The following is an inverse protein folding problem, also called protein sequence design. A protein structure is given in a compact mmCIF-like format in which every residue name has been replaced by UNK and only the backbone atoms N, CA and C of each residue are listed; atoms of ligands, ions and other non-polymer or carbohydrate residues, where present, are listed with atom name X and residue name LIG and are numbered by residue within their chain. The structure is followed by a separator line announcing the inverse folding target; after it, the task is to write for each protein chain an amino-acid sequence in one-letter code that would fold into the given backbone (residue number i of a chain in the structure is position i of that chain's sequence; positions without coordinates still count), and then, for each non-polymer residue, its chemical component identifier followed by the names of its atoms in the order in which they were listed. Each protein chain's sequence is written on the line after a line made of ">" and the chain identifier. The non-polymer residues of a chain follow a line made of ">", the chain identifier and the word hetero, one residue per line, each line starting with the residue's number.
data_IF_499712172485
#
_entry.id   IF_499712172485
#
_cell.length_a   1.000
_cell.length_b   1.000
_cell.length_c   1.000
_cell.angle_alpha   90.00
_cell.angle_beta   90.00
_cell.angle_gamma   90.00
#
_symmetry.space_group_name_H-M   'P 1'
#
loop_
_entity.id
_entity.type
_entity.pdbx_description
1 polymer ?
#
# COMPACT_ATOMS: atom_id res chain seq x y z
N UNK A 1 -4.59 -19.85 24.90
CA UNK A 1 -4.77 -20.76 23.59
C UNK A 1 -5.19 -19.84 22.49
N UNK A 2 -5.65 -20.32 21.48
CA UNK A 2 -5.93 -19.10 20.02
C UNK A 2 -6.62 -20.21 19.54
N UNK A 3 -7.57 -19.82 19.09
CA UNK A 3 -9.06 -20.28 18.26
C UNK A 3 -9.30 -19.67 17.23
N UNK A 4 -9.56 -20.23 16.21
CA UNK A 4 -10.30 -19.78 14.79
C UNK A 4 -11.38 -20.58 14.37
N UNK A 5 -11.91 -19.97 14.87
CA UNK A 5 -13.83 -20.15 14.64
C UNK A 5 -14.15 -19.73 13.34
N UNK A 6 -14.85 -20.70 12.52
CA UNK A 6 -15.42 -21.00 11.16
C UNK A 6 -16.94 -20.21 11.45
N UNK A 7 -17.04 -19.17 10.72
CA UNK A 7 -18.59 -18.68 10.80
C UNK A 7 -19.03 -17.97 9.15
N UNK A 8 -19.93 -17.70 9.10
CA UNK A 8 -20.63 -16.63 7.45
C UNK A 8 -20.68 -14.95 8.55
N UNK A 9 -20.59 -14.34 7.19
CA UNK A 9 -20.56 -12.63 7.72
C UNK A 9 -21.77 -12.49 8.48
N UNK A 10 -23.01 -13.12 8.28
CA UNK A 10 -24.17 -12.67 9.09
C UNK A 10 -24.28 -13.11 10.68
N UNK A 11 -23.66 -14.70 10.79
CA UNK A 11 -23.51 -15.00 11.92
C UNK A 11 -22.09 -13.98 12.83
N UNK A 12 -20.81 -14.19 11.96
CA UNK A 12 -20.00 -13.04 12.40
C UNK A 12 -20.46 -11.95 13.06
N UNK A 13 -21.34 -10.99 12.69
CA UNK A 13 -21.57 -9.61 12.68
C UNK A 13 -22.70 -9.96 14.16
N UNK A 14 -23.36 -11.12 14.26
CA UNK A 14 -24.18 -11.24 15.28
C UNK A 14 -23.40 -11.61 16.36
N UNK A 15 -22.19 -12.45 16.33
CA UNK A 15 -21.60 -12.77 17.35
C UNK A 15 -21.11 -11.29 17.87
N UNK A 16 -20.18 -10.60 17.02
CA UNK A 16 -19.71 -9.27 17.49
C UNK A 16 -20.76 -8.49 18.44
N UNK A 17 -21.59 -8.50 17.81
CA UNK A 17 -23.16 -7.78 18.58
C UNK A 17 -23.45 -8.45 19.82
N UNK A 18 -23.91 -9.20 20.06
CA UNK A 18 -24.43 -9.99 20.95
C UNK A 18 -23.12 -10.73 22.44
N UNK A 19 -21.65 -10.80 21.78
CA UNK A 19 -20.40 -11.45 22.75
C UNK A 19 -21.05 -12.82 22.86
N UNK A 20 -21.97 -13.21 22.22
CA UNK A 20 -21.57 -14.67 21.88
C UNK A 20 -21.06 -15.68 20.70
N UNK A 21 -21.01 -16.74 20.82
CA UNK A 21 -21.03 -17.80 20.02
C UNK A 21 -21.04 -19.19 20.43
N UNK A 22 -22.19 -19.91 19.14
CA UNK A 22 -22.45 -21.05 19.55
C UNK A 22 -21.70 -22.22 18.39
N UNK A 23 -21.18 -22.99 18.82
CA UNK A 23 -20.72 -24.04 18.12
C UNK A 23 -21.40 -25.88 18.06
N UNK A 24 -21.95 -26.13 17.15
CA UNK A 24 -22.35 -27.65 17.33
C UNK A 24 -21.49 -28.65 17.89
N UNK A 25 -22.40 -29.11 18.61
CA UNK A 25 -21.35 -30.04 20.02
C UNK A 25 -20.47 -30.90 18.78
N UNK A 26 -21.11 -31.75 18.08
CA UNK A 26 -20.01 -32.50 16.70
C UNK A 26 -18.57 -31.89 16.78
N UNK A 27 -18.91 -30.54 16.73
CA UNK A 27 -17.35 -29.98 16.26
C UNK A 27 -16.87 -29.53 17.53
N UNK A 28 -17.31 -29.84 18.79
CA UNK A 28 -16.32 -30.14 19.72
C UNK A 28 -15.72 -30.92 20.27
N UNK A 29 -15.83 -32.08 20.06
CA UNK A 29 -14.59 -33.66 20.33
C UNK A 29 -14.29 -33.44 19.33
N UNK A 30 -14.54 -33.69 17.88
CA UNK A 30 -13.14 -33.42 17.02
C UNK A 30 -12.10 -32.36 17.22
N UNK A 31 -12.71 -31.23 17.29
CA UNK A 31 -11.57 -29.95 17.48
C UNK A 31 -11.36 -29.68 19.18
N UNK A 32 -11.80 -30.80 20.00
CA UNK A 32 -11.33 -30.02 21.34
C UNK A 32 -11.64 -28.75 21.94
N UNK A 33 -12.73 -28.78 21.17
CA UNK A 33 -13.28 -26.72 21.83
C UNK A 33 -14.05 -26.74 23.03
N UNK A 34 -13.87 -27.76 23.57
CA UNK A 34 -14.22 -28.01 25.42
C UNK A 34 -12.97 -27.32 26.62
N UNK A 35 -11.65 -27.17 25.90
CA UNK A 35 -10.76 -26.80 26.26
C UNK A 35 -10.87 -24.88 26.25
N UNK A 36 -11.48 -24.52 25.73
CA UNK A 36 -11.97 -22.89 25.47
C UNK A 36 -12.13 -22.67 26.70
N UNK A 37 -10.99 -21.63 27.61
CA UNK A 37 -11.61 -21.22 29.11
C UNK A 37 -11.37 -19.87 28.88
N UNK A 38 -11.63 -19.03 30.18
CA UNK A 38 -11.74 -17.54 30.17
C UNK A 38 -10.13 -17.18 30.21
N UNK A 39 -10.30 -15.94 28.92
CA UNK A 39 -9.00 -15.52 28.45
C UNK A 39 -8.23 -15.98 27.06
N UNK A 40 -8.81 -17.05 26.88
CA UNK A 40 -8.25 -17.76 25.47
C UNK A 40 -8.77 -16.56 24.44
N UNK A 41 -8.10 -16.56 22.98
CA UNK A 41 -8.32 -15.59 22.34
C UNK A 41 -9.00 -15.96 20.93
N UNK A 42 -9.88 -15.44 20.63
CA UNK A 42 -10.54 -16.11 19.28
C UNK A 42 -10.93 -15.58 18.78
N UNK A 43 -10.21 -15.94 17.13
CA UNK A 43 -10.76 -15.26 15.57
C UNK A 43 -11.57 -16.00 15.52
N UNK A 44 -12.15 -15.19 14.28
CA UNK A 44 -13.19 -15.79 13.55
C UNK A 44 -12.64 -16.19 12.17
N UNK A 45 -12.96 -16.72 10.92
CA UNK A 45 -12.86 -16.74 9.96
C UNK A 45 -14.02 -16.65 9.38
N UNK A 46 -14.38 -15.79 8.75
CA UNK A 46 -15.58 -15.36 7.62
C UNK A 46 -15.05 -16.47 6.43
N UNK A 47 -15.74 -17.25 6.34
CA UNK A 47 -15.66 -18.02 5.44
C UNK A 47 -16.06 -17.49 4.00
N UNK A 48 -17.33 -16.93 3.78
CA UNK A 48 -17.79 -16.11 2.83
C UNK A 48 -16.83 -14.84 1.98
N UNK A 49 -16.20 -14.34 2.96
CA UNK A 49 -14.92 -13.10 2.34
C UNK A 49 -13.61 -13.83 2.50
N UNK A 50 -13.47 -14.92 2.72
CA UNK A 50 -12.09 -15.94 3.34
C UNK A 50 -11.49 -14.34 4.00
N UNK A 51 -12.22 -13.95 4.97
CA UNK A 51 -10.79 -13.11 6.03
C UNK A 51 -10.73 -13.91 7.79
N UNK A 52 -10.01 -13.46 8.38
CA UNK A 52 -10.29 -13.56 9.67
C UNK A 52 -10.05 -11.74 10.29
N UNK A 53 -11.36 -12.30 11.47
CA UNK A 53 -11.07 -10.96 11.84
C UNK A 53 -10.94 -11.28 14.07
N UNK A 54 -10.67 -10.43 14.91
CA UNK A 54 -10.56 -11.01 16.47
C UNK A 54 -8.95 -9.97 16.41
N UNK A 55 -8.32 -10.28 17.72
CA UNK A 55 -9.03 -11.29 18.87
C UNK A 55 -10.04 -10.39 19.39
N UNK A 56 -11.21 -11.64 19.76
CA UNK A 56 -12.04 -11.69 20.89
C UNK A 56 -11.16 -12.15 21.73
N UNK A 57 -11.66 -12.13 23.25
CA UNK A 57 -11.26 -12.83 24.06
C UNK A 57 -12.85 -13.29 24.87
N UNK A 58 -12.22 -14.82 25.26
CA UNK A 58 -13.33 -15.70 25.39
C UNK A 58 -13.71 -15.19 26.85
N UNK A 59 -14.66 -15.09 26.91
CA UNK A 59 -15.00 -14.56 28.91
C UNK A 59 -15.72 -15.46 29.66
N UNK A 60 -16.01 -17.09 28.90
CA UNK A 60 -16.26 -18.07 29.45
C UNK A 60 -15.71 -18.80 30.04
N UNK A 61 -15.38 -18.76 31.59
CA UNK A 61 -15.16 -19.71 32.45
C UNK A 61 -15.32 -21.64 32.22
N UNK A 62 -16.76 -21.70 31.75
CA UNK A 62 -16.66 -23.37 31.16
C UNK A 62 -17.74 -23.17 30.25
N UNK A 63 -17.48 -23.96 29.05
CA UNK A 63 -18.62 -23.91 27.96
C UNK A 63 -19.72 -24.77 27.71
N UNK A 64 -20.36 -24.46 28.21
CA UNK A 64 -22.07 -24.54 28.47
C UNK A 64 -23.18 -25.19 27.14
N UNK A 65 -23.26 -26.18 27.33
CA UNK A 65 -24.05 -26.84 26.68
C UNK A 65 -25.63 -26.38 26.46
N UNK A 66 -26.32 -25.35 25.51
CA UNK A 66 -27.59 -24.98 24.99
C UNK A 66 -28.02 -26.15 23.74
N UNK A 67 -29.40 -26.13 24.84
CA UNK A 67 -30.57 -27.20 23.28
C UNK A 67 -31.49 -26.26 22.83
N UNK A 68 -31.29 -26.58 21.77
CA UNK A 68 -32.11 -25.72 20.65
C UNK A 68 -32.56 -24.03 20.58
N UNK A 69 -31.77 -23.69 20.77
CA UNK A 69 -31.77 -22.44 20.55
C UNK A 69 -32.37 -22.02 19.00
N UNK A 70 -33.22 -20.76 19.66
CA UNK A 70 -33.94 -20.64 18.93
C UNK A 70 -33.53 -19.38 17.35
N UNK A 71 -32.09 -18.84 18.44
CA UNK A 71 -31.45 -17.72 17.70
C UNK A 71 -30.21 -17.97 17.21
N UNK A 72 -29.36 -17.65 16.38
CA UNK A 72 -27.98 -17.34 16.51
C UNK A 72 -27.80 -16.20 16.97
N UNK A 73 -26.02 -16.32 17.67
CA UNK A 73 -25.51 -16.89 15.81
C UNK A 73 -25.07 -18.17 16.31
N UNK A 74 -25.39 -18.79 14.88
CA UNK A 74 -24.32 -20.22 14.94
C UNK A 74 -23.36 -19.92 14.00
N UNK A 75 -22.24 -20.46 14.96
CA UNK A 75 -20.74 -20.54 14.65
C UNK A 75 -20.64 -22.04 14.13
N UNK A 76 -19.38 -22.56 13.11
CA UNK A 76 -18.92 -23.71 12.91
C UNK A 76 -19.08 -23.68 11.26
N UNK A 77 -18.85 -24.89 10.51
CA UNK A 77 -18.81 -24.92 9.16
C UNK A 77 -20.22 -26.22 8.65
N UNK A 78 -20.30 -26.27 7.58
CA UNK A 78 -21.30 -27.29 7.30
C UNK A 78 -23.37 -26.84 7.65
N UNK A 79 -23.92 -27.52 7.78
CA UNK A 79 -25.34 -27.13 8.35
C UNK A 79 -25.57 -26.86 9.51
N UNK A 80 -24.66 -25.67 10.07
CA UNK A 80 -24.65 -25.45 11.94
C UNK A 80 -25.89 -25.02 12.10
N UNK A 81 -27.14 -24.72 10.90
CA UNK A 81 -28.54 -24.62 12.25
C UNK A 81 -29.57 -25.42 12.09
N UNK A 82 -28.92 -26.95 11.59
CA UNK A 82 -29.79 -28.39 11.85
C UNK A 82 -29.58 -28.91 12.66
N UNK A 83 -28.35 -27.91 13.93
CA UNK A 83 -28.25 -29.12 15.15
C UNK A 83 -29.31 -29.05 15.93
N UNK A 84 -28.94 -29.88 17.20
CA UNK A 84 -30.12 -29.20 18.09
C UNK A 84 -29.47 -29.52 19.42
N UNK A 85 -27.87 -29.30 19.39
CA UNK A 85 -27.17 -29.30 21.08
C UNK A 85 -25.96 -28.40 20.50
N UNK A 86 -25.60 -27.15 21.08
CA UNK A 86 -24.70 -26.33 21.01
C UNK A 86 -23.86 -26.03 22.16
N UNK A 87 -22.43 -25.83 21.81
CA UNK A 87 -21.22 -25.36 22.69
C UNK A 87 -21.97 -23.64 22.82
N UNK A 88 -22.62 -22.83 23.76
CA UNK A 88 -22.25 -21.67 24.19
C UNK A 88 -21.17 -21.23 24.83
N UNK A 89 -20.55 -19.79 24.15
CA UNK A 89 -19.66 -19.37 24.57
C UNK A 89 -19.65 -17.95 24.95
N UNK A 90 -19.36 -17.16 25.54
CA UNK A 90 -19.62 -15.99 25.86
C UNK A 90 -18.17 -15.17 25.54
N UNK A 91 -18.12 -14.70 24.61
CA UNK A 91 -17.34 -13.66 24.51
C UNK A 91 -17.08 -11.90 24.90
N UNK A 92 -15.95 -11.28 24.96
CA UNK A 92 -15.17 -9.68 24.85
C UNK A 92 -15.18 -9.58 23.85
N UNK A 93 -16.25 -8.48 23.05
CA UNK A 93 -15.59 -7.76 21.50
C UNK A 93 -15.15 -6.57 21.45
N UNK A 94 -15.31 -6.17 22.58
CA UNK A 94 -14.90 -5.10 22.80
C UNK A 94 -13.27 -4.26 22.45
N UNK A 95 -12.39 -5.30 22.21
CA UNK A 95 -10.64 -5.24 21.99
C UNK A 95 -11.18 -6.04 19.85
N UNK A 96 -11.98 -6.03 19.54
CA UNK A 96 -12.09 -6.81 18.17
C UNK A 96 -11.89 -5.64 17.38
N UNK A 97 -10.76 -6.22 16.98
CA UNK A 97 -10.51 -5.36 15.18
C UNK A 97 -11.53 -5.36 14.12
N UNK A 98 -12.17 -3.87 13.59
CA UNK A 98 -13.02 -4.07 12.77
C UNK A 98 -12.47 -4.56 11.16
N UNK A 99 -11.36 -4.83 10.86
CA UNK A 99 -11.10 -4.88 9.18
C UNK A 99 -10.62 -6.49 9.75
N UNK A 100 -10.86 -7.39 8.75
CA UNK A 100 -10.54 -8.71 9.09
C UNK A 100 -9.18 -8.63 8.16
N UNK A 101 -8.53 -9.50 8.00
CA UNK A 101 -7.43 -9.98 7.15
C UNK A 101 -7.31 -11.11 6.50
N UNK A 102 -6.83 -11.31 4.97
CA UNK A 102 -6.79 -12.31 3.77
C UNK A 102 -6.73 -13.42 4.68
N UNK A 103 -7.88 -14.39 4.20
CA UNK A 103 -7.11 -15.61 5.25
C UNK A 103 -5.80 -16.77 4.44
N UNK A 104 -5.55 -16.34 3.07
CA UNK A 104 -4.72 -17.08 2.34
C UNK A 104 -2.89 -16.49 2.69
N UNK A 105 -3.01 -15.81 3.52
CA UNK A 105 -1.94 -15.10 4.21
C UNK A 105 -1.33 -16.70 5.20
N UNK A 106 -2.07 -16.90 5.94
CA UNK A 106 -2.23 -18.09 7.24
C UNK A 106 -1.77 -19.64 5.95
N UNK A 107 -1.72 -19.60 4.60
CA UNK A 107 -1.88 -20.55 4.27
C UNK A 107 -2.84 -21.80 4.29
N UNK A 108 -3.80 -21.22 4.81
CA UNK A 108 -4.89 -21.92 5.66
C UNK A 108 -5.77 -21.95 4.52
N UNK A 109 -5.96 -23.05 3.67
CA UNK A 109 -6.38 -23.61 2.37
C UNK A 109 -8.17 -24.04 2.84
N UNK A 110 -9.09 -24.02 1.87
CA UNK A 110 -10.69 -24.63 2.30
C UNK A 110 -10.76 -26.02 2.79
N UNK A 111 -9.35 -26.55 2.55
CA UNK A 111 -9.58 -28.26 2.73
C UNK A 111 -9.11 -28.72 4.08
N UNK A 112 -8.37 -27.57 4.61
CA UNK A 112 -8.02 -27.96 6.04
C UNK A 112 -8.74 -27.32 7.10
N UNK A 113 -9.62 -27.51 7.74
CA UNK A 113 -10.47 -27.02 9.04
C UNK A 113 -9.88 -27.20 10.30
N UNK A 114 -9.25 -26.44 10.70
CA UNK A 114 -8.65 -26.34 11.85
C UNK A 114 -8.96 -24.95 13.15
N UNK A 115 -9.01 -25.40 14.28
CA UNK A 115 -9.82 -24.60 14.69
C UNK A 115 -8.73 -23.98 15.96
N UNK A 116 -7.59 -24.29 16.10
CA UNK A 116 -6.80 -23.88 16.82
C UNK A 116 -5.47 -23.08 15.71
N UNK A 117 -5.09 -22.04 16.76
CA UNK A 117 -3.81 -21.60 16.11
C UNK A 117 -2.30 -21.63 16.33
N UNK A 118 -1.48 -22.04 15.79
CA UNK A 118 -0.15 -22.35 16.53
C UNK A 118 0.33 -20.74 17.02
N UNK A 119 1.11 -20.66 18.34
CA UNK A 119 1.61 -19.57 18.38
C UNK A 119 2.40 -18.33 17.52
N UNK A 120 2.82 -19.11 16.38
CA UNK A 120 3.98 -18.16 15.48
C UNK A 120 2.33 -17.99 14.52
N UNK A 121 1.70 -18.57 13.89
CA UNK A 121 0.61 -18.02 13.43
C UNK A 121 -0.55 -17.21 14.01
N UNK A 122 -0.18 -17.38 15.19
CA UNK A 122 -0.95 -16.13 15.99
C UNK A 122 -0.30 -14.63 16.09
N UNK A 123 1.04 -14.82 16.40
CA UNK A 123 1.95 -13.64 16.39
C UNK A 123 1.88 -12.72 15.10
N UNK A 124 2.13 -13.53 14.22
CA UNK A 124 1.74 -12.86 12.54
C UNK A 124 0.66 -12.05 12.75
N UNK A 125 -0.53 -13.39 12.58
CA UNK A 125 -2.05 -12.74 12.72
C UNK A 125 -2.33 -11.75 13.50
N UNK A 126 -2.13 -11.80 14.88
CA UNK A 126 -2.26 -10.69 15.60
C UNK A 126 -1.67 -9.22 14.90
N UNK A 127 -0.18 -9.19 14.67
CA UNK A 127 0.38 -8.24 13.72
C UNK A 127 0.33 -7.61 12.94
N UNK A 128 -0.56 -8.50 11.91
CA UNK A 128 -1.39 -7.87 10.50
C UNK A 128 -2.43 -7.59 10.65
N UNK A 129 -3.40 -8.20 11.22
CA UNK A 129 -4.55 -7.72 12.09
C UNK A 129 -4.33 -6.09 12.51
N UNK A 130 -4.01 -6.14 13.61
CA UNK A 130 -3.29 -4.87 14.39
C UNK A 130 -3.07 -3.61 13.45
N UNK A 131 -2.03 -4.32 12.49
CA UNK A 131 -1.34 -3.27 11.54
C UNK A 131 -2.81 -2.80 10.58
N UNK A 132 -3.13 -3.46 10.39
CA UNK A 132 -5.20 -3.28 9.37
C UNK A 132 -6.10 -1.63 10.41
N UNK A 133 -5.52 -2.28 11.25
CA UNK A 133 -6.68 -1.62 12.18
C UNK A 133 -6.20 -0.53 13.14
N UNK A 134 -4.79 -0.45 13.45
CA UNK A 134 -4.27 0.73 13.89
C UNK A 134 -3.96 1.80 13.38
N UNK A 135 -5.07 2.84 13.15
CA UNK A 135 -4.71 3.93 12.25
C UNK A 135 -3.32 4.40 12.17
N UNK A 136 -2.58 4.10 11.17
CA UNK A 136 -1.33 4.30 11.20
C UNK A 136 -0.90 5.54 11.53
N UNK A 137 -0.15 5.59 12.33
CA UNK A 137 0.50 7.39 13.31
C UNK A 137 0.86 8.01 12.37
N UNK A 138 -0.14 9.04 11.82
CA UNK A 138 0.39 10.05 10.66
C UNK A 138 1.53 11.05 11.34
N UNK A 139 2.58 10.29 10.02
CA UNK A 139 3.88 11.36 10.44
C UNK A 139 3.99 12.17 9.54
N UNK A 140 4.08 13.98 9.34
CA UNK A 140 4.95 14.75 8.79
C UNK A 140 5.79 14.48 9.14
N UNK A 141 7.01 14.32 8.20
CA UNK A 141 8.95 14.79 7.74
C UNK A 141 8.98 15.81 6.84
N UNK A 142 9.02 16.85 7.12
CA UNK A 142 9.75 18.08 6.85
C UNK A 142 11.20 18.17 6.97
N UNK A 143 11.75 18.42 5.50
CA UNK A 143 13.27 18.07 5.11
C UNK A 143 13.36 19.50 4.50
N UNK A 144 14.55 19.90 5.03
CA UNK A 144 14.97 20.93 4.15
C UNK A 144 16.54 21.43 4.66
N UNK A 145 17.25 22.17 3.50
CA UNK A 145 18.64 22.31 3.58
C UNK A 145 18.95 23.94 3.40
N UNK A 146 19.59 24.34 4.21
CA UNK A 146 20.42 25.92 3.94
C UNK A 146 21.82 25.53 4.23
N UNK A 147 22.91 25.91 3.13
CA UNK A 147 23.55 26.27 2.85
C UNK A 147 24.80 24.99 3.30
N UNK A 148 25.09 24.31 4.30
CA UNK A 148 25.25 22.82 5.08
C UNK A 148 24.89 22.53 5.71
N UNK A 149 23.28 23.13 6.51
CA UNK A 149 22.51 22.39 7.31
C UNK A 149 21.51 21.53 6.86
N UNK A 150 21.30 20.64 7.37
CA UNK A 150 19.47 20.23 7.21
C UNK A 150 18.76 20.47 8.39
N UNK A 151 17.97 20.66 8.22
CA UNK A 151 16.56 21.61 8.74
C UNK A 151 15.30 20.54 8.78
N UNK A 152 15.42 19.92 9.53
CA UNK A 152 13.88 18.73 10.17
C UNK A 152 12.99 19.28 11.10
N UNK A 153 12.17 19.03 10.67
CA UNK A 153 10.48 18.88 11.53
C UNK A 153 9.88 18.01 11.14
N UNK A 154 9.57 17.18 12.57
CA UNK A 154 8.82 15.93 12.74
C UNK A 154 7.34 16.04 13.13
N UNK A 155 6.40 16.36 12.54
CA UNK A 155 4.72 16.17 13.22
C UNK A 155 4.39 14.78 13.19
N UNK A 156 3.90 14.59 14.47
CA UNK A 156 3.14 13.51 14.61
C UNK A 156 1.70 13.85 15.07
N UNK A 157 0.81 13.38 14.03
CA UNK A 157 -0.50 13.32 14.60
C UNK A 157 -0.93 12.74 15.69
N UNK A 158 -0.93 12.17 16.29
CA UNK A 158 -2.03 11.00 17.33
C UNK A 158 -3.39 12.23 18.03
N UNK A 159 -3.20 11.45 19.00
CA UNK A 159 -4.62 12.09 20.27
C UNK A 159 -4.19 13.22 21.07
N UNK A 160 -3.00 13.52 20.87
CA UNK A 160 -2.10 14.81 20.69
C UNK A 160 -0.79 15.48 19.47
N UNK A 161 -1.04 16.69 18.85
CA UNK A 161 0.07 16.92 18.09
C UNK A 161 1.21 16.85 18.48
N UNK A 162 2.64 16.11 18.25
CA UNK A 162 3.73 16.41 18.83
C UNK A 162 4.63 16.70 17.41
N UNK A 163 5.68 17.59 18.01
CA UNK A 163 6.32 18.31 16.84
C UNK A 163 7.74 18.29 17.42
N UNK A 164 8.76 17.81 16.56
CA UNK A 164 10.08 17.61 17.27
C UNK A 164 10.79 18.35 15.85
N UNK A 165 11.72 18.91 16.37
CA UNK A 165 12.65 20.46 15.40
C UNK A 165 14.12 19.69 15.11
N UNK A 166 14.80 19.37 14.63
CA UNK A 166 16.80 19.11 14.36
C UNK A 166 17.15 20.16 13.44
N UNK A 167 18.12 20.22 14.01
CA UNK A 167 19.10 21.02 12.77
C UNK A 167 20.56 20.21 13.10
N UNK A 168 21.68 19.43 11.83
CA UNK A 168 22.05 19.24 12.08
C UNK A 168 22.74 19.14 10.18
N UNK A 169 24.67 19.36 10.18
CA UNK A 169 25.35 19.55 9.33
C UNK A 169 25.02 17.82 8.28
N UNK A 170 25.06 18.25 7.14
CA UNK A 170 25.27 17.60 6.28
C UNK A 170 26.55 16.71 5.31
N UNK A 171 27.06 16.12 5.80
CA UNK A 171 28.44 15.88 4.83
C UNK A 171 28.55 16.28 3.29
N UNK A 172 29.27 17.16 3.01
CA UNK A 172 29.65 17.68 1.48
C UNK A 172 30.06 16.41 0.61
N UNK A 173 30.37 15.69 0.86
CA UNK A 173 30.42 14.32 0.17
C UNK A 173 29.52 13.54 0.12
N UNK A 174 28.21 13.73 0.78
CA UNK A 174 27.04 13.20 0.56
C UNK A 174 26.16 13.17 -0.27
N UNK A 175 26.21 14.11 -1.14
CA UNK A 175 25.66 13.80 -2.49
C UNK A 175 26.06 13.27 -3.90
N UNK A 176 27.34 13.62 -3.64
CA UNK A 176 28.55 12.70 -4.61
C UNK A 176 28.32 11.37 -4.21
N UNK A 177 28.29 10.87 -3.14
CA UNK A 177 28.49 9.14 -2.70
C UNK A 177 27.07 8.57 -3.17
N UNK A 178 25.78 9.65 -2.95
CA UNK A 178 24.38 8.97 -3.31
C UNK A 178 24.17 9.42 -4.66
N UNK A 179 24.45 10.20 -5.49
CA UNK A 179 24.22 10.01 -6.84
C UNK A 179 25.29 8.86 -7.55
N UNK A 180 26.46 8.48 -7.33
CA UNK A 180 27.44 7.49 -7.24
C UNK A 180 26.89 6.34 -7.14
N UNK A 181 26.18 5.95 -6.18
CA UNK A 181 25.84 4.55 -5.76
C UNK A 181 23.84 4.64 -6.53
N UNK A 182 23.54 5.45 -6.77
CA UNK A 182 22.38 5.65 -7.42
C UNK A 182 22.77 5.34 -8.86
N UNK A 183 23.76 6.02 -9.80
CA UNK A 183 24.32 5.15 -11.00
C UNK A 183 24.47 3.83 -10.79
N UNK A 184 25.12 3.23 -10.02
CA UNK A 184 24.96 1.85 -10.45
C UNK A 184 24.30 1.01 -9.58
N UNK A 185 23.11 1.21 -9.15
CA UNK A 185 21.87 0.43 -9.08
C UNK A 185 20.87 0.73 -10.32
N UNK A 186 21.20 2.09 -10.99
CA UNK A 186 20.47 1.96 -12.11
C UNK A 186 21.64 1.18 -13.29
N UNK A 187 22.35 0.72 -13.24
CA UNK A 187 23.15 -0.29 -14.21
C UNK A 187 22.82 -1.42 -13.61
N UNK A 188 22.57 -1.69 -12.52
CA UNK A 188 22.40 -3.21 -11.71
C UNK A 188 20.86 -3.32 -12.41
N UNK A 189 19.89 -2.31 -12.08
CA UNK A 189 18.48 -2.66 -12.79
C UNK A 189 18.02 -2.86 -14.00
N UNK A 190 18.84 -2.33 -14.64
CA UNK A 190 19.07 -2.11 -16.28
C UNK A 190 19.67 -3.43 -16.52
N UNK A 191 20.18 -3.88 -16.35
CA UNK A 191 21.08 -5.10 -16.57
C UNK A 191 20.33 -6.45 -15.27
N UNK A 192 19.30 -6.29 -15.14
CA UNK A 192 18.47 -7.18 -14.82
C UNK A 192 19.51 -8.35 -13.12
N UNK A 193 20.48 -7.32 -13.19
CA UNK A 193 21.10 -8.35 -11.43
C UNK A 193 20.75 -8.18 -10.54
N UNK A 194 19.36 -8.20 -10.00
CA UNK A 194 18.05 -8.23 -8.95
C UNK A 194 19.02 -8.61 -7.38
N UNK A 195 19.88 -9.26 -6.97
CA UNK A 195 20.86 -9.36 -5.96
C UNK A 195 21.76 -8.47 -5.54
N UNK A 196 22.07 -8.14 -6.88
CA UNK A 196 23.65 -7.20 -6.48
C UNK A 196 22.53 -5.49 -6.59
N UNK A 197 21.37 -5.29 -7.28
CA UNK A 197 20.68 -4.57 -7.28
C UNK A 197 20.35 -4.01 -5.85
N UNK A 198 19.93 -5.14 -5.26
CA UNK A 198 19.64 -4.59 -3.78
C UNK A 198 20.73 -4.51 -2.76
N UNK A 199 21.55 -4.93 -2.66
CA UNK A 199 22.63 -4.97 -2.08
C UNK A 199 23.47 -3.28 -2.41
N UNK A 200 22.75 -2.81 -3.62
CA UNK A 200 23.43 -1.62 -3.56
C UNK A 200 21.99 -0.39 -2.88
N UNK A 201 20.82 -1.01 -3.03
CA UNK A 201 19.78 -0.44 -2.46
C UNK A 201 19.98 -0.10 -0.82
N UNK A 202 20.25 -1.51 -0.32
CA UNK A 202 20.66 -1.55 1.37
C UNK A 202 21.36 -0.49 1.66
N UNK A 203 23.12 -0.70 0.77
CA UNK A 203 24.00 0.68 1.04
C UNK A 203 23.48 2.13 0.80
N UNK A 204 22.78 2.41 -0.01
CA UNK A 204 21.84 3.72 -0.25
C UNK A 204 21.31 3.96 0.93
N UNK A 205 20.09 3.08 1.29
CA UNK A 205 19.24 2.75 2.15
C UNK A 205 20.16 3.23 3.52
N UNK A 206 21.46 2.49 4.00
CA UNK A 206 22.36 3.41 4.71
C UNK A 206 22.75 4.40 5.42
N UNK A 207 23.41 4.70 3.88
CA UNK A 207 23.67 6.09 3.59
C UNK A 207 22.87 7.05 4.17
N UNK A 208 21.72 6.96 3.77
CA UNK A 208 20.24 7.90 4.37
C UNK A 208 19.86 7.56 5.60
N UNK A 209 19.67 6.65 6.26
CA UNK A 209 19.88 6.21 7.67
C UNK A 209 21.10 7.16 8.57
N UNK A 210 21.95 6.52 8.45
CA UNK A 210 23.09 7.50 9.16
C UNK A 210 23.23 9.48 9.12
N UNK A 211 22.89 9.51 7.25
CA UNK A 211 22.88 10.80 7.30
C UNK A 211 21.65 11.49 7.79
N UNK A 212 20.60 11.03 8.08
CA UNK A 212 19.03 11.84 8.55
C UNK A 212 18.71 11.05 9.38
N UNK A 213 18.28 9.93 9.82
CA UNK A 213 17.11 9.10 10.57
C UNK A 213 17.90 8.70 11.85
N UNK A 214 18.87 8.81 12.21
CA UNK A 214 19.83 8.45 13.02
C UNK A 214 19.97 9.54 14.02
N UNK A 215 20.17 11.10 13.26
CA UNK A 215 20.55 12.26 13.54
C UNK A 215 18.94 12.80 14.39
N UNK A 216 17.77 12.44 13.68
CA UNK A 216 16.59 12.78 14.17
C UNK A 216 16.10 11.64 15.17
N UNK A 217 16.67 10.87 15.92
CA UNK A 217 16.16 9.72 16.71
C UNK A 217 14.82 9.35 15.93
N UNK A 218 14.80 8.87 15.19
CA UNK A 218 13.92 8.21 13.88
C UNK A 218 13.46 6.55 14.36
N UNK A 219 14.47 6.28 14.92
CA UNK A 219 14.27 4.82 15.28
C UNK A 219 13.58 3.84 15.53
N UNK A 220 12.66 4.58 15.95
CA UNK A 220 10.64 4.42 15.93
C UNK A 220 10.39 3.25 14.80
N UNK A 221 10.77 4.72 13.84
CA UNK A 221 10.02 4.10 12.44
C UNK A 221 10.54 2.95 11.45
N UNK A 222 11.96 2.68 12.31
CA UNK A 222 12.55 0.89 11.40
C UNK A 222 12.21 -0.24 12.61
N UNK A 223 11.83 -0.01 14.07
CA UNK A 223 11.39 -0.45 14.89
C UNK A 223 10.48 -1.40 14.99
N UNK A 224 9.43 -0.31 15.37
CA UNK A 224 7.73 -0.58 15.60
C UNK A 224 7.16 -0.35 13.93
N UNK A 225 7.16 0.18 13.26
CA UNK A 225 6.61 0.37 12.03
C UNK A 225 5.35 0.73 12.33
N UNK A 226 4.08 0.97 11.56
CA UNK A 226 2.85 1.20 11.41
C UNK A 226 2.69 2.70 11.52
N UNK A 227 3.65 3.74 10.86
CA UNK A 227 3.52 4.90 10.83
C UNK A 227 2.93 5.10 9.45
N UNK A 228 2.27 6.11 8.88
CA UNK A 228 2.31 6.64 7.48
C UNK A 228 2.58 7.99 7.79
N UNK A 229 4.18 7.92 7.11
CA UNK A 229 4.88 8.92 6.49
C UNK A 229 4.87 9.74 5.73
N UNK A 230 4.18 10.39 5.70
CA UNK A 230 4.45 12.15 4.56
C UNK A 230 5.90 12.82 4.57
N UNK A 231 6.42 12.91 3.36
CA UNK A 231 7.49 13.70 3.02
C UNK A 231 7.42 15.10 2.36
N UNK A 232 7.58 16.36 3.26
CA UNK A 232 7.34 17.26 2.46
C UNK A 232 9.11 17.63 2.84
N UNK A 233 9.25 17.55 1.50
CA UNK A 233 11.13 17.71 0.74
C UNK A 233 11.31 18.83 0.16
N UNK A 234 12.57 19.82 0.34
CA UNK A 234 13.14 20.88 -0.12
C UNK A 234 13.28 20.50 -1.16
N UNK A 235 13.76 21.36 -2.28
CA UNK A 235 14.23 20.92 -3.71
C UNK A 235 15.69 20.43 -3.90
N UNK A 236 16.50 20.98 -3.07
CA UNK A 236 18.07 20.19 -2.65
C UNK A 236 17.65 18.69 -2.16
N UNK A 237 16.90 17.92 -1.57
CA UNK A 237 16.74 16.71 -1.15
C UNK A 237 15.95 16.04 -1.83
N UNK A 238 15.40 16.49 -2.56
CA UNK A 238 14.01 16.01 -3.65
C UNK A 238 14.13 14.71 -4.25
N UNK A 239 15.66 14.42 -5.19
CA UNK A 239 16.52 13.04 -5.08
C UNK A 239 16.91 12.27 -4.16
N UNK A 240 16.73 12.34 -3.17
CA UNK A 240 17.12 11.50 -2.18
C UNK A 240 15.91 10.53 -1.73
N UNK A 241 16.32 9.02 -1.51
CA UNK A 241 14.97 8.48 -1.63
C UNK A 241 14.73 7.56 -0.27
N UNK A 242 14.21 8.42 0.53
CA UNK A 242 13.93 8.30 1.92
C UNK A 242 13.30 6.91 2.19
N UNK A 243 12.32 6.46 1.23
CA UNK A 243 11.30 5.72 1.26
C UNK A 243 12.22 3.87 1.56
N UNK A 244 13.32 3.85 0.93
CA UNK A 244 14.48 2.88 0.95
C UNK A 244 15.81 2.90 2.05
N UNK A 245 15.47 3.99 2.88
CA UNK A 245 16.12 4.05 3.95
C UNK A 245 16.07 2.65 4.75
N UNK A 246 17.43 2.17 5.05
CA UNK A 246 17.98 0.89 5.83
C UNK A 246 18.65 1.09 6.70
N UNK A 247 18.33 0.18 7.97
CA UNK A 247 18.73 -0.49 8.88
C UNK A 247 19.00 -1.82 9.38
N UNK A 248 18.01 -2.40 9.32
CA UNK A 248 17.63 -3.50 9.44
C UNK A 248 16.49 -4.40 8.44
N UNK A 249 16.02 -3.24 7.64
CA UNK A 249 14.68 -3.68 6.78
C UNK A 249 14.75 -1.97 6.38
N UNK A 250 14.50 -2.31 4.57
CA UNK A 250 13.70 -0.87 4.38
C UNK A 250 12.78 -0.33 5.18
N UNK A 251 12.69 1.20 4.78
CA UNK A 251 11.53 1.80 6.18
C UNK A 251 10.17 1.91 4.95
N UNK A 252 9.88 1.34 3.98
CA UNK A 252 8.87 0.83 3.45
C UNK A 252 7.94 0.04 3.92
N UNK A 253 8.97 -1.19 4.36
CA UNK A 253 8.28 -2.51 4.35
C UNK A 253 7.59 -2.51 5.60
N UNK A 254 7.58 -1.28 6.55
CA UNK A 254 6.72 -1.63 7.98
C UNK A 254 5.95 -0.36 7.97
N UNK A 255 6.16 0.68 6.86
CA UNK A 255 5.32 1.64 6.93
C UNK A 255 4.55 1.87 5.52
N UNK A 256 3.87 3.39 5.37
CA UNK A 256 3.34 3.68 4.28
C UNK A 256 4.40 5.36 4.21
N UNK A 257 4.52 5.34 2.70
CA UNK A 257 5.21 6.31 2.58
C UNK A 257 4.80 6.79 1.27
N UNK A 258 4.67 7.99 1.70
CA UNK A 258 4.51 8.94 0.52
C UNK A 258 4.97 10.46 0.82
N UNK A 259 5.00 11.39 -0.52
CA UNK A 259 5.74 12.38 -0.59
C UNK A 259 4.94 13.58 -1.11
N UNK A 260 4.64 14.86 -0.26
CA UNK A 260 4.05 15.83 -0.53
C UNK A 260 4.44 17.12 -0.70
N UNK A 261 3.74 18.38 -1.68
CA UNK A 261 3.77 18.93 -2.13
C UNK A 261 3.36 20.22 -0.88
N UNK A 262 4.13 20.91 -0.63
CA UNK A 262 3.45 22.14 0.66
C UNK A 262 1.83 22.49 0.35
N UNK A 263 1.48 22.72 -1.05
CA UNK A 263 0.35 23.32 -1.52
C UNK A 263 -0.70 22.16 -1.63
N UNK A 264 -0.94 21.40 -0.67
CA UNK A 264 -1.99 19.71 -1.55
C UNK A 264 -2.93 19.69 -0.17
N UNK A 265 -3.99 20.08 -0.59
CA UNK A 265 -5.01 20.26 0.10
C UNK A 265 -5.64 18.70 0.25
N UNK A 266 -6.08 18.29 1.22
CA UNK A 266 -7.06 17.03 1.60
C UNK A 266 -8.25 17.18 1.01
N UNK A 267 -8.43 16.13 0.49
CA UNK A 267 -9.82 15.57 -0.08
C UNK A 267 -9.89 14.40 0.19
N UNK A 268 -11.21 13.89 0.95
CA UNK A 268 -11.68 12.74 1.61
C UNK A 268 -11.67 11.50 0.62
N UNK A 269 -12.09 11.43 -0.69
CA UNK A 269 -12.02 10.48 -1.75
C UNK A 269 -12.17 11.24 -3.12
N UNK A 270 -11.88 10.73 -3.78
CA UNK A 270 -11.60 10.91 -5.14
C UNK A 270 -12.68 10.05 -6.41
N UNK A 271 -12.80 10.15 -7.22
CA UNK A 271 -13.82 9.25 -8.46
C UNK A 271 -12.65 8.19 -9.44
N UNK A 272 -12.84 6.89 -9.75
CA UNK A 272 -12.39 6.30 -10.63
C UNK A 272 -13.35 5.56 -11.42
N UNK A 273 -13.87 6.76 -12.60
CA UNK A 273 -14.90 5.84 -13.18
C UNK A 273 -13.97 6.35 -14.83
N UNK A 274 -13.40 7.13 -15.23
CA UNK A 274 -12.58 7.14 -16.28
C UNK A 274 -11.55 7.05 -16.02
N UNK A 275 -10.75 6.19 -17.24
CA UNK A 275 -9.44 5.47 -17.08
C UNK A 275 -8.73 6.28 -18.16
N UNK A 276 -7.54 7.00 -18.84
CA UNK A 276 -7.04 7.06 -19.76
C UNK A 276 -5.75 6.03 -19.96
N UNK A 277 -5.41 5.82 -21.14
CA UNK A 277 -4.28 4.69 -20.76
C UNK A 277 -3.39 5.15 -21.97
N UNK A 278 -2.26 5.90 -21.89
CA UNK A 278 -1.49 6.06 -23.02
C UNK A 278 -0.10 4.76 -23.11
N UNK A 279 -0.51 4.42 -24.05
CA UNK A 279 0.84 3.28 -24.04
C UNK A 279 1.45 3.04 -25.07
N UNK A 280 2.83 2.90 -25.58
CA UNK A 280 3.52 2.74 -26.83
C UNK A 280 2.97 3.94 -28.08
N UNK A 281 3.15 5.21 -27.41
CA UNK A 281 2.91 6.26 -28.60
C UNK A 281 3.24 6.39 -29.40
N UNK A 282 4.71 6.08 -29.51
CA UNK A 282 5.43 5.77 -30.90
C UNK A 282 5.52 4.36 -31.85
N UNK A 283 4.55 3.22 -31.17
CA UNK A 283 4.08 2.49 -31.78
C UNK A 283 5.99 1.06 -31.95
N UNK A 284 6.69 1.30 -31.25
CA UNK A 284 8.20 0.91 -31.71
C UNK A 284 8.61 0.44 -29.45
N UNK A 285 7.56 0.17 -28.52
CA UNK A 285 7.46 -0.84 -27.40
C UNK A 285 6.55 -1.71 -27.21
N UNK A 286 6.48 -2.95 -28.01
CA UNK A 286 5.36 -3.54 -27.75
C UNK A 286 5.22 -4.05 -25.91
N UNK A 287 6.33 -4.39 -24.77
CA UNK A 287 5.98 -4.57 -24.18
C UNK A 287 5.31 -3.29 -23.65
N UNK A 288 5.27 -2.11 -23.46
CA UNK A 288 4.80 -0.85 -23.13
C UNK A 288 3.16 -0.99 -23.80
N UNK A 289 2.87 -1.29 -24.93
CA UNK A 289 1.70 -1.50 -25.60
C UNK A 289 0.73 -2.84 -24.86
N UNK A 290 1.83 -3.81 -24.81
CA UNK A 290 0.97 -5.05 -23.44
C UNK A 290 0.50 -4.59 -22.45
N UNK A 291 1.42 -3.91 -21.61
CA UNK A 291 0.88 -3.40 -20.12
C UNK A 291 -0.23 -2.19 -20.69
N UNK A 292 -0.29 -1.54 -21.21
CA UNK A 292 -2.06 -0.60 -21.64
C UNK A 292 -2.65 -1.57 -21.85
N UNK A 293 -2.98 -2.71 -22.92
CA UNK A 293 -3.99 -4.32 -23.23
C UNK A 293 -4.06 -4.38 -21.84
N UNK A 294 -3.53 -4.92 -21.44
CA UNK A 294 -3.70 -5.38 -19.67
C UNK A 294 -4.30 -4.94 -18.57
N UNK A 295 -3.70 -3.16 -18.76
CA UNK A 295 -4.70 -2.26 -18.13
C UNK A 295 -6.20 -2.26 -18.69
N UNK A 296 -6.38 -2.01 -19.66
CA UNK A 296 -7.39 -2.00 -20.20
C UNK A 296 -8.45 -2.71 -20.11
N UNK A 297 -8.01 -4.03 -20.19
CA UNK A 297 -9.04 -5.77 -19.69
C UNK A 297 -9.32 -4.99 -18.04
N UNK A 298 -7.87 -5.11 -17.19
CA UNK A 298 -8.42 -5.09 -15.94
C UNK A 298 -9.73 -4.28 -15.18
N UNK A 299 -9.25 -2.79 -16.32
CA UNK A 299 -10.48 -2.07 -15.71
C UNK A 299 -11.61 -2.30 -16.64
N UNK A 300 -11.73 -3.04 -17.56
CA UNK A 300 -13.39 -3.05 -18.31
C UNK A 300 -13.93 -4.05 -18.06
N UNK A 301 -13.29 -4.90 -16.96
CA UNK A 301 -13.89 -6.00 -16.41
C UNK A 301 -14.31 -5.60 -14.65
N UNK A 302 -13.72 -4.55 -14.41
CA UNK A 302 -14.18 -3.79 -12.70
C UNK A 302 -15.32 -2.78 -13.26
N UNK A 303 -15.68 -2.44 -14.15
CA UNK A 303 -16.79 -1.72 -14.67
C UNK A 303 -16.57 -0.33 -15.01
N UNK A 304 -15.45 0.19 -15.13
CA UNK A 304 -14.66 1.38 -14.97
C UNK A 304 -14.78 1.50 -16.55
N UNK A 305 -14.59 3.32 -17.27
CA UNK A 305 -14.86 3.69 -18.87
C UNK A 305 -13.34 3.93 -19.19
N UNK A 306 -12.80 3.00 -20.12
CA UNK A 306 -11.40 2.89 -20.40
C UNK A 306 -11.35 3.64 -21.51
N UNK A 307 -10.30 4.41 -21.83
CA UNK A 307 -9.38 4.31 -23.42
C UNK A 307 -8.29 3.93 -23.31
N UNK A 308 -7.79 3.31 -24.19
CA UNK A 308 -6.60 3.09 -24.90
C UNK A 308 -6.07 3.99 -25.72
N UNK A 309 -5.13 4.86 -25.91
CA UNK A 309 -3.82 5.15 -27.13
C UNK A 309 -2.66 5.03 -26.89
N UNK A 310 -2.52 4.09 -28.10
CA UNK A 310 -1.65 3.65 -28.79
C UNK A 310 -1.20 3.78 -29.97
N UNK A 311 -1.20 5.33 -30.29
CA UNK A 311 -0.71 6.07 -31.62
C UNK A 311 -0.27 7.42 -31.44
N UNK A 312 0.84 7.95 -31.94
CA UNK A 312 0.88 9.52 -31.70
C UNK A 312 -0.44 10.26 -31.73
N UNK A 313 -0.02 11.15 -30.08
CA UNK A 313 -1.34 12.21 -29.85
C UNK A 313 0.00 13.71 -29.70
N UNK A 314 -0.65 14.85 -30.31
CA UNK A 314 -0.42 16.49 -30.32
C UNK A 314 -0.71 16.67 -28.83
N UNK A 315 0.51 17.38 -28.18
CA UNK A 315 0.25 17.92 -26.73
C UNK A 315 -1.31 18.09 -26.55
N UNK A 316 -1.82 19.25 -27.33
CA UNK A 316 -2.58 19.79 -27.35
C UNK A 316 -3.96 18.85 -27.12
N UNK A 317 -4.14 17.49 -27.83
CA UNK A 317 -5.36 16.56 -27.81
C UNK A 317 -4.77 15.87 -26.08
N UNK A 318 -3.52 16.12 -25.86
CA UNK A 318 -3.52 15.30 -25.02
C UNK A 318 -3.65 16.06 -23.34
N UNK A 319 -3.26 17.30 -23.57
CA UNK A 319 -3.64 18.32 -22.37
C UNK A 319 -5.70 18.41 -22.48
N UNK A 320 -6.44 18.44 -23.71
CA UNK A 320 -7.57 18.46 -23.66
C UNK A 320 -8.03 16.95 -22.93
N UNK A 321 -7.26 15.69 -23.27
CA UNK A 321 -7.92 14.47 -22.79
C UNK A 321 -7.56 14.63 -21.25
N UNK A 322 -7.04 15.39 -20.46
CA UNK A 322 -6.75 15.34 -19.29
C UNK A 322 -7.93 15.55 -17.79
N UNK A 323 -8.86 17.01 -18.30
CA UNK A 323 -9.43 17.43 -18.20
C UNK A 323 -10.92 16.09 -17.58
N UNK A 324 -11.51 15.27 -18.76
CA UNK A 324 -11.81 14.59 -19.13
C UNK A 324 -11.53 13.24 -18.46
N UNK A 325 -10.75 12.49 -17.52
CA UNK A 325 -10.26 11.63 -16.83
C UNK A 325 -10.41 11.59 -15.57
N UNK A 326 -10.56 10.91 -14.50
CA UNK A 326 -9.99 10.49 -13.24
C UNK A 326 -9.07 10.22 -12.88
N UNK A 327 -8.18 9.16 -13.92
CA UNK A 327 -7.14 8.22 -13.66
C UNK A 327 -6.42 8.26 -15.41
N UNK A 328 -4.94 8.80 -15.02
CA UNK A 328 -4.10 8.56 -16.51
C UNK A 328 -3.06 7.73 -15.89
N UNK A 329 -2.91 6.86 -17.17
CA UNK A 329 -1.51 5.70 -16.77
C UNK A 329 -1.38 6.12 -18.68
N UNK A 330 0.28 6.41 -17.62
CA UNK A 330 1.17 6.26 -19.20
C UNK A 330 2.34 5.62 -18.94
N UNK A 331 2.69 4.75 -19.98
CA UNK A 331 3.62 3.65 -20.38
C UNK A 331 4.41 4.11 -21.92
N UNK A 332 5.37 4.05 -21.69
CA UNK A 332 6.36 5.00 -22.50
C UNK A 332 7.82 5.65 -22.26
N UNK A 333 8.12 6.24 -23.30
CA UNK A 333 9.55 7.15 -23.29
C UNK A 333 9.33 8.27 -22.83
N UNK A 334 10.34 8.54 -21.86
CA UNK A 334 10.28 10.18 -21.91
C UNK A 334 10.96 11.03 -23.19
N UNK A 335 11.04 11.90 -23.52
CA UNK A 335 12.23 12.94 -23.85
C UNK A 335 13.12 12.45 -23.44
N UNK A 336 14.05 12.35 -25.31
CA UNK A 336 15.49 11.90 -24.60
C UNK A 336 15.99 13.56 -24.88
N UNK A 337 16.97 14.18 -24.00
CA UNK A 337 17.51 15.22 -23.84
C UNK A 337 17.15 16.48 -23.57
N UNK A 338 17.22 16.88 -22.32
CA UNK A 338 17.30 18.08 -21.30
C UNK A 338 16.90 18.52 -20.10
N UNK A 339 16.54 19.38 -19.52
CA UNK A 339 16.51 20.09 -18.12
C UNK A 339 14.99 19.34 -17.80
N UNK A 340 14.06 19.54 -18.73
CA UNK A 340 12.83 19.22 -18.86
C UNK A 340 12.52 17.61 -19.12
N UNK A 341 11.87 17.22 -18.06
CA UNK A 341 11.76 16.18 -18.03
C UNK A 341 10.12 15.78 -18.76
N UNK A 342 9.59 15.56 -19.70
CA UNK A 342 8.26 15.32 -20.56
C UNK A 342 8.18 13.82 -20.98
N UNK A 343 7.13 13.52 -20.87
CA UNK A 343 6.41 12.52 -21.65
C UNK A 343 6.81 12.69 -23.42
N UNK A 344 6.95 11.52 -23.89
CA UNK A 344 7.10 11.40 -25.53
C UNK A 344 5.87 10.73 -26.16
N UNK A 345 5.25 11.73 -27.24
CA UNK A 345 3.82 11.27 -27.43
C UNK A 345 4.15 10.64 -29.16
N UNK A 346 5.47 10.48 -29.33
CA UNK A 346 5.83 9.85 -30.51
C UNK A 346 6.15 11.21 -31.83
N UNK A 347 6.04 12.26 -31.23
CA UNK A 347 6.06 13.23 -32.71
C UNK A 347 5.73 14.67 -31.82
N UNK A 348 5.44 14.91 -30.47
CA UNK A 348 5.76 15.82 -29.40
C UNK A 348 5.65 15.45 -28.22
N UNK A 349 5.79 16.71 -27.38
CA UNK A 349 6.12 16.34 -25.52
C UNK A 349 5.10 16.74 -24.77
N UNK A 350 4.95 16.22 -23.71
CA UNK A 350 4.33 16.63 -22.64
C UNK A 350 4.52 16.58 -21.43
N UNK A 351 4.37 17.32 -21.13
CA UNK A 351 4.68 17.96 -19.33
C UNK A 351 3.46 18.72 -18.41
N UNK A 352 3.82 19.05 -17.26
CA UNK A 352 2.89 19.72 -16.25
C UNK A 352 2.91 20.71 -16.50
N UNK A 353 3.44 21.55 -17.65
CA UNK A 353 3.21 23.16 -17.30
C UNK A 353 1.86 23.28 -19.10
N UNK A 354 1.28 21.85 -19.76
CA UNK A 354 0.74 21.78 -20.53
C UNK A 354 -0.75 21.52 -19.86
N UNK A 355 -0.78 21.42 -18.74
CA UNK A 355 -1.75 20.97 -17.76
C UNK A 355 -2.35 21.81 -16.61
N UNK A 356 -1.30 22.92 -15.93
CA UNK A 356 -1.40 24.09 -15.42
C UNK A 356 -2.31 24.99 -15.80
N UNK A 357 -3.33 24.94 -16.70
CA UNK A 357 -3.76 26.00 -16.96
C UNK A 357 -5.73 25.78 -16.70
N UNK A 358 -5.36 24.12 -16.90
CA UNK A 358 -6.84 23.13 -17.25
C UNK A 358 -7.52 23.20 -15.65
N UNK A 359 -9.18 23.49 -15.75
CA UNK A 359 -9.76 22.84 -14.54
C UNK A 359 -10.21 21.29 -14.77
N UNK A 360 -10.24 20.35 -13.68
CA UNK A 360 -10.67 19.24 -13.53
C UNK A 360 -9.39 18.22 -13.97
N UNK A 361 -8.15 18.62 -13.62
CA UNK A 361 -7.03 17.19 -13.44
C UNK A 361 -7.57 16.33 -12.95
N UNK A 362 -6.58 15.45 -13.28
CA UNK A 362 -7.10 13.28 -12.93
C UNK A 362 -6.49 13.90 -11.66
N UNK A 363 -7.40 12.89 -10.89
CA UNK A 363 -6.66 12.44 -9.42
C UNK A 363 -5.56 11.51 -9.00
N UNK A 364 -5.57 11.02 -10.48
CA UNK A 364 -3.76 10.21 -10.17
C UNK A 364 -3.47 9.84 -11.83
N UNK A 365 -1.94 10.19 -11.62
CA UNK A 365 -1.33 9.90 -13.11
C UNK A 365 -0.21 8.74 -12.30
N UNK A 366 0.09 7.53 -13.49
CA UNK A 366 0.47 6.84 -13.22
C UNK A 366 1.60 7.15 -14.22
N UNK A 367 3.18 7.05 -13.85
CA UNK A 367 3.85 7.64 -15.20
C UNK A 367 4.56 6.39 -15.08
N UNK A 368 4.61 5.43 -16.03
CA UNK A 368 5.67 4.43 -16.31
C UNK A 368 6.49 4.81 -17.61
N UNK A 369 7.39 5.31 -17.01
CA UNK A 369 8.51 6.42 -18.03
C UNK A 369 9.79 6.28 -17.44
N UNK A 370 10.49 5.74 -17.82
CA UNK A 370 12.12 6.01 -17.65
C UNK A 370 12.66 7.57 -17.19
N UNK A 371 13.06 7.68 -16.24
CA UNK A 371 14.03 8.70 -16.04
C UNK A 371 13.06 10.23 -15.79
N UNK A 372 11.89 9.84 -15.48
CA UNK A 372 11.02 11.13 -15.13
C UNK A 372 11.09 11.06 -13.48
N UNK A 373 12.15 11.96 -12.92
CA UNK A 373 13.01 12.21 -11.85
C UNK A 373 11.37 12.75 -11.05
N UNK A 374 11.54 12.32 -9.59
CA UNK A 374 10.53 12.62 -8.59
C UNK A 374 10.51 14.46 -9.00
N UNK A 375 11.03 15.32 -9.35
CA UNK A 375 10.62 16.48 -9.79
C UNK A 375 9.89 16.68 -10.85
N UNK A 376 9.81 15.91 -11.89
CA UNK A 376 8.84 15.77 -12.86
C UNK A 376 7.11 15.27 -12.09
N UNK A 377 7.36 14.55 -11.29
CA UNK A 377 5.79 14.32 -10.71
C UNK A 377 5.79 15.37 -9.35
N UNK A 378 6.48 15.83 -8.85
CA UNK A 378 6.12 16.88 -7.90
C UNK A 378 5.28 18.08 -8.87
N UNK A 379 5.63 18.64 -10.28
CA UNK A 379 5.36 19.18 -10.98
C UNK A 379 4.15 19.16 -11.51
N UNK A 380 3.44 18.10 -11.85
CA UNK A 380 2.44 17.91 -11.84
C UNK A 380 1.26 17.94 -10.04
N UNK A 381 1.86 17.76 -9.48
CA UNK A 381 1.30 17.72 -8.08
C UNK A 381 0.85 19.57 -7.88
N UNK A 382 2.11 20.16 -8.46
CA UNK A 382 2.03 21.62 -8.52
C UNK A 382 0.70 22.28 -9.65
N UNK A 383 0.74 21.71 -10.68
CA UNK A 383 -0.54 22.34 -11.35
C UNK A 383 -2.09 21.58 -10.98
N UNK A 384 -2.26 20.64 -10.01
CA UNK A 384 -3.28 20.41 -9.03
C UNK A 384 -3.19 18.85 -9.55
N UNK A 385 -2.71 18.17 -9.65
CA UNK A 385 -2.89 16.42 -9.84
C UNK A 385 -2.91 15.96 -7.59
N UNK A 386 -3.60 15.46 -7.72
CA UNK A 386 -3.87 15.01 -6.45
C UNK A 386 -2.61 13.73 -6.05
N UNK A 387 -2.67 12.61 -6.68
CA UNK A 387 -1.69 11.77 -7.25
C UNK A 387 -0.84 11.72 -7.88
N UNK A 388 0.47 11.11 -7.94
CA UNK A 388 1.42 11.10 -8.98
C UNK A 388 2.28 9.97 -8.21
N UNK A 389 2.73 8.75 -9.72
CA UNK A 389 3.34 7.66 -9.16
C UNK A 389 4.63 7.65 -10.49
N UNK A 390 5.49 7.41 -9.79
CA UNK A 390 6.80 7.97 -10.93
C UNK A 390 7.62 7.32 -10.59
N UNK A 391 8.56 6.22 -11.64
CA UNK A 391 10.12 6.07 -11.20
C UNK A 391 10.93 6.57 -11.10
N UNK A 392 11.94 6.58 -9.76
CA UNK A 392 13.26 7.76 -9.51
C UNK A 392 14.39 7.50 -10.63
N UNK A 393 14.40 6.05 -11.34
CA UNK A 393 15.15 4.93 -12.36
C UNK A 393 14.54 4.57 -13.12
N UNK A 394 15.15 4.09 -14.36
CA UNK A 394 15.07 3.62 -15.27
C UNK A 394 14.66 2.24 -15.37
N UNK A 395 13.49 1.91 -15.94
CA UNK A 395 12.81 0.44 -15.26
C UNK A 395 12.92 -0.08 -16.70
N UNK A 396 13.26 -1.37 -16.86
CA UNK A 396 12.42 -2.33 -17.91
C UNK A 396 11.26 -2.52 -18.35
N UNK A 397 11.06 -2.25 -19.89
CA UNK A 397 9.32 -2.51 -19.82
C UNK A 397 9.23 -3.96 -19.53
N UNK A 398 7.35 -4.17 -18.99
CA UNK A 398 7.15 -5.13 -19.06
C UNK A 398 7.54 -5.89 -17.76
N UNK A 399 8.20 -5.05 -17.00
CA UNK A 399 8.60 -5.86 -15.54
C UNK A 399 7.58 -5.47 -14.23
N UNK A 400 6.50 -4.96 -14.79
CA UNK A 400 5.71 -4.14 -13.38
C UNK A 400 4.15 -4.58 -13.74
N UNK A 401 3.80 -5.75 -14.16
CA UNK A 401 2.68 -6.96 -14.46
C UNK A 401 2.41 -7.38 -12.85
N UNK A 402 2.76 -7.21 -11.88
CA UNK A 402 2.30 -7.73 -10.70
C UNK A 402 2.47 -6.74 -10.21
N UNK A 403 2.95 -6.19 -9.77
CA UNK A 403 2.62 -4.59 -8.86
C UNK A 403 1.56 -3.85 -9.81
N UNK A 404 1.28 -3.74 -10.74
CA UNK A 404 0.20 -3.28 -11.35
C UNK A 404 -0.70 -3.72 -11.43
N UNK A 405 -0.80 -4.72 -11.40
CA UNK A 405 -1.96 -5.55 -11.06
C UNK A 405 -2.66 -5.62 -9.11
N UNK A 406 -1.94 -5.98 -8.35
CA UNK A 406 -1.83 -5.74 -7.28
C UNK A 406 -2.52 -3.92 -6.79
N UNK A 407 -1.50 -3.54 -7.34
CA UNK A 407 -1.83 -1.90 -7.08
C UNK A 407 -3.34 -1.39 -7.07
N UNK A 408 -3.71 -1.34 -8.34
CA UNK A 408 -5.12 -1.01 -9.40
C UNK A 408 -6.17 -2.07 -8.26
N UNK A 409 -5.87 -3.42 -7.86
CA UNK A 409 -6.56 -4.17 -7.75
C UNK A 409 -7.30 -3.56 -6.46
N UNK A 410 -6.04 -3.03 -5.35
CA UNK A 410 -6.76 -2.14 -4.21
C UNK A 410 -7.14 -1.08 -4.11
N UNK A 411 -6.52 -0.24 -4.93
CA UNK A 411 -7.78 0.89 -5.36
C UNK A 411 -9.23 0.60 -5.58
N UNK A 412 -9.72 0.16 -6.67
CA UNK A 412 -10.76 -0.52 -7.38
C UNK A 412 -11.37 -1.24 -6.22
N UNK A 413 -10.90 -1.60 -4.56
CA UNK A 413 -11.52 -1.89 -3.68
C UNK A 413 -11.69 -0.97 -2.80
N UNK A 414 -11.53 0.48 -2.88
CA UNK A 414 -11.15 1.47 -2.31
C UNK A 414 -10.31 1.37 -0.71
N UNK A 415 -9.75 0.34 -0.96
CA UNK A 415 -8.50 1.40 -0.21
C UNK A 415 -7.83 2.33 -0.49
N UNK A 416 -7.02 3.23 0.48
CA UNK A 416 -6.39 4.34 0.11
C UNK A 416 -4.88 4.48 -0.75
N UNK A 417 -5.02 5.09 -1.07
CA UNK A 417 -3.97 5.07 -2.12
C UNK A 417 -2.19 4.76 -1.59
N UNK A 418 -2.07 5.41 -0.38
CA UNK A 418 -0.52 4.95 0.08
C UNK A 418 -0.71 3.64 0.72
N UNK A 419 -2.15 3.06 1.13
CA UNK A 419 -1.50 1.48 1.09
C UNK A 419 -1.82 0.53 0.11
N UNK A 420 -2.46 1.13 -1.21
CA UNK A 420 -2.46 0.16 -2.40
C UNK A 420 -0.98 0.04 -2.77
N UNK A 421 -0.48 1.62 -2.88
CA UNK A 421 0.88 1.30 -3.35
C UNK A 421 1.79 0.22 -2.41
N UNK A 422 1.94 1.06 -1.41
CA UNK A 422 2.93 0.38 -0.30
C UNK A 422 2.83 -1.34 0.00
N UNK A 423 1.32 -1.52 -0.31
CA UNK A 423 1.24 -3.37 0.09
C UNK A 423 1.24 -3.79 -1.40
N UNK A 424 1.70 -3.61 -2.86
CA UNK A 424 1.87 -3.97 -3.84
C UNK A 424 3.25 -3.54 -4.15
N UNK A 425 4.04 -2.83 -3.32
CA UNK A 425 5.21 -3.04 -3.54
C UNK A 425 6.33 -3.92 -2.70
N UNK A 426 6.14 -4.43 -1.31
CA UNK A 426 5.78 -4.90 -0.33
C UNK A 426 5.75 -6.29 -0.41
N UNK A 427 4.74 -6.96 -1.39
CA UNK A 427 4.05 -8.04 -1.77
C UNK A 427 5.27 -8.25 -2.82
N UNK A 428 5.49 -7.33 -3.50
CA UNK A 428 6.48 -7.28 -4.75
C UNK A 428 7.88 -8.01 -4.74
N UNK A 429 8.76 -6.86 -3.33
CA UNK A 429 9.56 -7.60 -2.47
C UNK A 429 9.93 -8.78 -2.13
N UNK A 430 8.44 -8.89 -1.32
CA UNK A 430 8.51 -10.34 -0.81
C UNK A 430 8.59 -11.79 -1.78
N UNK A 431 8.33 -11.07 -3.06
CA UNK A 431 8.76 -12.54 -3.67
C UNK A 431 9.61 -12.43 -4.50
N UNK A 432 10.93 -11.40 -4.76
CA UNK A 432 12.04 -11.20 -4.58
C UNK A 432 12.14 -9.97 -5.77
N UNK A 433 10.70 -9.59 -6.22
CA UNK A 433 10.48 -9.31 -7.53
C UNK A 433 10.96 -7.56 -7.43
N UNK A 434 12.17 -6.93 -7.54
CA UNK A 434 12.84 -5.69 -7.41
C UNK A 434 12.49 -4.52 -8.19
N UNK A 435 12.10 -4.58 -9.24
CA UNK A 435 11.73 -3.41 -10.04
C UNK A 435 10.35 -2.19 -9.91
N UNK A 436 9.97 -3.00 -8.95
CA UNK A 436 8.60 -1.65 -8.57
C UNK A 436 9.58 -1.00 -7.03
N UNK A 437 10.65 -1.16 -6.51
CA UNK A 437 11.48 -0.70 -5.78
C UNK A 437 12.09 0.85 -6.19
N UNK A 438 11.41 0.55 -7.73
CA UNK A 438 12.21 1.93 -8.36
C UNK A 438 11.29 3.16 -8.63
N UNK A 439 9.84 2.81 -7.94
CA UNK A 439 8.58 3.55 -8.15
C UNK A 439 8.49 4.54 -6.77
N UNK A 440 7.79 5.43 -6.52
CA UNK A 440 7.63 6.67 -5.35
C UNK A 440 6.12 6.68 -5.88
N UNK A 441 5.38 7.14 -4.56
CA UNK A 441 3.82 7.80 -4.33
C UNK A 441 4.46 9.18 -3.58
N UNK A 442 4.07 10.46 -4.95
CA UNK A 442 3.74 11.41 -4.57
C UNK A 442 2.18 11.64 -4.22
N UNK A 443 2.15 12.72 -3.29
CA UNK A 443 0.41 13.27 -3.52
C UNK A 443 -0.13 12.71 -2.07
N UNK A 444 -1.54 12.63 -1.81
CA UNK A 444 -2.42 12.72 -0.61
C UNK A 444 -2.23 11.15 -0.32
N UNK A 445 -1.66 10.63 0.56
CA UNK A 445 -1.54 9.04 1.04
C UNK A 445 -2.64 8.32 1.09
N UNK A 446 -3.89 9.16 1.51
CA UNK A 446 -5.51 8.47 2.68
C UNK A 446 -6.57 9.20 1.30
N UNK A 447 -6.06 9.35 0.23
CA UNK A 447 -7.04 9.53 -0.88
C UNK A 447 -7.61 7.97 -1.00
N UNK A 448 -9.26 8.21 -1.22
CA UNK A 448 -9.90 6.59 -1.32
C UNK A 448 -10.45 6.46 -2.98
N UNK A 449 -10.20 5.81 -3.39
CA UNK A 449 -10.69 6.24 -5.35
C UNK A 449 -12.30 5.52 -5.22
N UNK A 450 -13.24 6.01 -5.33
CA UNK A 450 -14.47 5.52 -5.55
C UNK A 450 -14.87 4.93 -6.74
N UNK A 451 -15.49 4.14 -7.33
CA UNK A 451 -15.92 3.59 -8.18
C UNK A 451 -17.04 4.67 -8.98
#
# INVERSE_FOLDING_TARGET
>A
MSYLIYTDRNNLLKSLKSGLIRIPVNLRDTQNLSLICRGDRIYFYDFENSRIYGPAQSATSEAREEKNPRQGPFNGFGNVSKHFRYLRLEIDCSSVYKKGVPASFLGIGMDEVRFRLKKEEEKCLLDRISRLNDPAVSVVVHISTSESEVNTSIVEINKGTSISQYSFPLSDTFGMILERKKRIAQTQLLARRDQEFLCTLRDIGALIYDSFFRKMDCERFFKKGGYRIDFAIGRSVETVPFEISYRNSFLFEQNIIAYRSEENRQLGSARMKRVLIIADPEQNQDAAYREGLFLFDLFSDQGVEVNLCSRNISRDMCAEFFSGYDVVHFTGRSSPQGESTAWDLGGDHFDAQDIAVFEGLPHLIFSNSCGNSPRFGMEFLRAGVQNVVCSRWKVPFGTLHSFLLQFYTQLLKGEEIGYSFNRALSSCYDKGKTFPLAFLLLGESRLIYEK
#
